data_IF_266025160420
#
_entry.id   IF_266025160420
#
_cell.length_a   1.000
_cell.length_b   1.000
_cell.length_c   1.000
_cell.angle_alpha   90.00
_cell.angle_beta   90.00
_cell.angle_gamma   90.00
#
_symmetry.space_group_name_H-M   'P 1'
#
loop_
_entity.id
_entity.type
_entity.pdbx_description
1 polymer ?
#
# COMPACT_ATOMS: atom_id res chain seq x y z
N UNK A 1 5.84 29.36 -38.70
CA UNK A 1 5.23 29.48 -40.30
C UNK A 1 5.78 28.63 -40.37
N UNK A 2 5.32 27.91 -41.31
CA UNK A 2 5.75 26.82 -42.28
C UNK A 2 4.45 25.32 -42.17
N UNK A 3 3.85 25.77 -43.59
CA UNK A 3 2.95 24.37 -43.36
C UNK A 3 3.29 23.41 -44.66
N UNK A 4 3.30 22.15 -43.91
CA UNK A 4 3.60 21.23 -45.28
C UNK A 4 2.10 19.96 -44.67
N UNK A 5 1.01 19.77 -44.67
CA UNK A 5 0.60 19.26 -45.99
C UNK A 5 0.09 17.78 -45.73
N UNK A 6 -1.01 17.26 -45.47
CA UNK A 6 -1.68 15.87 -45.56
C UNK A 6 -1.76 15.32 -46.69
N UNK A 7 -1.40 14.45 -46.74
CA UNK A 7 -1.62 13.43 -47.61
C UNK A 7 -2.71 12.26 -47.78
N UNK A 8 -4.16 12.26 -48.27
CA UNK A 8 -5.11 11.49 -48.45
C UNK A 8 -4.52 10.19 -49.49
N UNK A 9 -5.29 8.89 -49.09
CA UNK A 9 -5.83 8.34 -49.89
C UNK A 9 -6.27 7.55 -49.14
N UNK A 10 -7.73 6.68 -50.02
CA UNK A 10 -9.46 7.09 -49.93
C UNK A 10 -10.25 6.09 -49.35
N UNK A 11 -11.26 6.12 -48.87
CA UNK A 11 -12.44 5.46 -48.69
C UNK A 11 -12.64 4.50 -49.67
N UNK A 12 -13.65 3.09 -49.17
CA UNK A 12 -14.43 2.76 -50.07
C UNK A 12 -15.95 2.03 -49.12
N UNK A 13 -16.95 2.84 -49.16
CA UNK A 13 -18.39 2.90 -49.48
C UNK A 13 -18.38 2.24 -49.35
N UNK A 14 -19.84 1.67 -48.26
CA UNK A 14 -20.62 1.33 -48.48
C UNK A 14 -21.93 1.14 -46.88
N UNK A 15 -22.20 2.45 -46.86
CA UNK A 15 -23.67 2.55 -47.04
C UNK A 15 -24.44 1.90 -46.09
N UNK A 16 -25.78 2.65 -45.47
CA UNK A 16 -26.77 2.88 -45.04
C UNK A 16 -26.81 1.61 -43.37
N UNK A 17 -27.65 2.39 -42.37
CA UNK A 17 -28.23 3.46 -42.47
C UNK A 17 -28.47 3.56 -41.02
N UNK A 18 -28.59 5.00 -40.86
CA UNK A 18 -29.36 5.40 -39.83
C UNK A 18 -30.79 5.51 -39.23
N UNK A 19 -30.80 5.30 -38.33
CA UNK A 19 -32.53 5.34 -37.40
C UNK A 19 -32.20 5.28 -35.52
N UNK A 20 -32.78 6.28 -35.29
CA UNK A 20 -32.63 6.20 -33.43
C UNK A 20 -33.75 4.86 -33.24
N UNK A 21 -32.93 4.28 -32.40
CA UNK A 21 -33.59 3.69 -31.27
C UNK A 21 -32.82 3.16 -29.95
N UNK A 22 -33.67 4.50 -28.86
CA UNK A 22 -33.32 4.31 -27.69
C UNK A 22 -33.24 2.42 -27.39
N UNK A 23 -32.18 2.25 -26.81
CA UNK A 23 -32.26 0.87 -26.31
C UNK A 23 -32.59 1.20 -24.96
N UNK A 24 -33.46 1.36 -24.44
CA UNK A 24 -34.27 0.20 -23.14
C UNK A 24 -33.86 -1.41 -23.65
N UNK A 25 -33.94 -1.85 -22.26
CA UNK A 25 -33.80 -3.21 -22.45
C UNK A 25 -35.07 -4.04 -22.15
N UNK A 26 -35.42 -4.45 -22.73
CA UNK A 26 -37.44 -4.91 -23.47
C UNK A 26 -36.26 -6.37 -22.37
N UNK A 27 -36.81 -6.19 -21.29
CA UNK A 27 -37.07 -7.92 -20.39
C UNK A 27 -38.12 -7.87 -21.21
N UNK A 28 -37.89 -9.35 -21.65
CA UNK A 28 -39.03 -10.33 -22.11
C UNK A 28 -39.66 -10.59 -20.30
N UNK A 29 -41.10 -10.07 -20.14
CA UNK A 29 -41.68 -9.95 -19.10
C UNK A 29 -41.77 -11.88 -19.04
N UNK A 30 -41.79 -12.43 -18.77
CA UNK A 30 -41.78 -13.89 -17.78
C UNK A 30 -43.02 -13.77 -16.67
N UNK A 31 -43.98 -14.30 -17.30
CA UNK A 31 -45.24 -13.98 -16.95
C UNK A 31 -45.63 -14.67 -16.04
N UNK A 32 -45.56 -13.30 -14.69
CA UNK A 32 -45.42 -12.84 -13.22
C UNK A 32 -46.58 -14.29 -12.93
N UNK A 33 -46.25 -14.91 -11.97
CA UNK A 33 -47.58 -15.87 -11.99
C UNK A 33 -47.54 -15.76 -10.31
N UNK A 34 -46.51 -15.63 -9.38
CA UNK A 34 -46.55 -15.87 -8.13
C UNK A 34 -45.34 -14.27 -7.55
N UNK A 35 -46.00 -14.00 -6.34
CA UNK A 35 -45.09 -13.14 -5.43
C UNK A 35 -44.70 -13.77 -3.93
N UNK A 36 -43.59 -14.10 -3.87
CA UNK A 36 -43.06 -14.46 -2.97
C UNK A 36 -42.74 -12.68 -1.81
N UNK A 37 -43.22 -13.09 -1.15
CA UNK A 37 -42.90 -12.07 0.33
C UNK A 37 -42.16 -12.81 1.66
N UNK A 38 -40.98 -12.24 2.11
CA UNK A 38 -40.26 -12.50 3.29
C UNK A 38 -40.91 -11.80 4.59
N UNK A 39 -41.29 -12.57 5.94
CA UNK A 39 -42.05 -12.30 6.51
C UNK A 39 -40.94 -11.99 8.17
N UNK A 40 -39.60 -12.51 7.89
CA UNK A 40 -38.66 -12.40 8.65
C UNK A 40 -37.09 -12.22 8.03
N UNK A 41 -36.09 -12.08 8.88
CA UNK A 41 -34.63 -11.88 8.46
C UNK A 41 -34.27 -10.59 8.09
N UNK A 42 -33.55 -10.40 7.31
CA UNK A 42 -32.48 -9.09 7.25
C UNK A 42 -33.21 -8.51 6.04
N UNK A 43 -34.21 -8.89 5.07
CA UNK A 43 -34.89 -8.80 4.20
C UNK A 43 -36.11 -8.87 4.63
N UNK A 44 -37.08 -8.94 5.41
CA UNK A 44 -38.04 -8.93 5.94
C UNK A 44 -38.88 -7.93 5.24
N UNK A 45 -40.47 -7.75 4.58
CA UNK A 45 -40.78 -6.76 3.79
C UNK A 45 -40.24 -6.52 2.06
N UNK A 46 -39.58 -7.57 1.66
CA UNK A 46 -38.84 -7.74 0.60
C UNK A 46 -39.94 -8.59 -0.48
N UNK A 47 -40.57 -7.92 -1.46
CA UNK A 47 -41.46 -9.01 -2.45
C UNK A 47 -40.69 -9.24 -3.77
N UNK A 48 -40.73 -10.32 -4.06
CA UNK A 48 -40.05 -11.12 -5.38
C UNK A 48 -41.11 -11.86 -5.80
N UNK A 49 -41.47 -11.23 -6.99
CA UNK A 49 -41.82 -12.14 -8.29
C UNK A 49 -41.09 -13.36 -9.09
N UNK A 50 -42.06 -14.53 -8.86
CA UNK A 50 -41.36 -15.92 -9.22
C UNK A 50 -42.34 -16.15 -10.33
N UNK A 51 -41.39 -16.16 -11.46
CA UNK A 51 -42.23 -16.77 -12.74
C UNK A 51 -42.16 -18.05 -12.78
N UNK A 52 -42.75 -18.85 -13.79
CA UNK A 52 -43.47 -20.19 -13.67
C UNK A 52 -41.94 -20.92 -13.98
N UNK A 53 -42.19 -21.91 -12.53
CA UNK A 53 -40.91 -23.37 -13.04
C UNK A 53 -40.61 -22.66 -11.75
N UNK A 54 -39.07 -23.60 -11.33
CA UNK A 54 -38.39 -23.43 -10.01
C UNK A 54 -37.60 -22.59 -9.95
N UNK A 55 -37.79 -21.69 -8.83
CA UNK A 55 -36.93 -20.50 -8.16
C UNK A 55 -36.52 -20.73 -6.97
N UNK A 56 -35.04 -20.93 -6.79
CA UNK A 56 -34.29 -21.07 -6.35
C UNK A 56 -34.02 -20.02 -4.77
N UNK A 57 -33.88 -20.61 -3.58
CA UNK A 57 -33.82 -19.47 -2.78
C UNK A 57 -32.31 -20.35 -1.68
N UNK A 58 -31.57 -19.41 -1.69
CA UNK A 58 -30.41 -19.51 -1.28
C UNK A 58 -30.02 -18.97 -0.07
N UNK A 59 -29.90 -19.57 1.45
CA UNK A 59 -29.83 -19.06 2.54
C UNK A 59 -28.13 -19.01 3.10
N UNK A 60 -27.78 -18.40 3.64
CA UNK A 60 -26.57 -18.71 3.87
C UNK A 60 -25.66 -17.39 4.83
N UNK A 61 -24.54 -17.80 5.65
CA UNK A 61 -23.93 -16.15 5.99
C UNK A 61 -23.31 -15.65 5.18
N UNK A 62 -23.05 -14.20 4.93
CA UNK A 62 -22.82 -13.21 3.79
C UNK A 62 -21.69 -14.23 3.52
N UNK A 63 -20.42 -14.24 4.34
CA UNK A 63 -18.69 -14.72 4.53
C UNK A 63 -19.18 -15.51 3.44
N UNK A 64 -19.93 -16.68 3.33
CA UNK A 64 -20.01 -17.94 2.96
C UNK A 64 -20.23 -17.73 1.14
N UNK A 65 -21.65 -16.96 1.25
CA UNK A 65 -22.11 -16.57 0.16
C UNK A 65 -20.98 -16.02 -1.35
N UNK A 66 -20.19 -15.30 -0.44
CA UNK A 66 -19.44 -14.14 -1.42
C UNK A 66 -18.05 -15.28 -1.69
N UNK A 67 -18.15 -16.06 -1.00
CA UNK A 67 -17.02 -17.19 -1.49
C UNK A 67 -17.49 -18.32 -2.48
N UNK A 68 -18.50 -18.70 -2.34
CA UNK A 68 -19.66 -19.11 -3.09
C UNK A 68 -19.26 -18.44 -4.33
N UNK A 69 -18.47 -18.10 -5.47
CA UNK A 69 -18.57 -17.07 -6.71
C UNK A 69 -18.89 -18.43 -7.67
N UNK A 70 -20.52 -18.90 -7.98
CA UNK A 70 -20.76 -19.84 -8.81
C UNK A 70 -21.99 -19.21 -9.44
N UNK A 71 -21.73 -19.70 -10.97
CA UNK A 71 -23.15 -20.13 -11.78
C UNK A 71 -24.41 -20.35 -11.34
N UNK A 72 -25.50 -19.12 -10.66
CA UNK A 72 -26.44 -19.57 -10.05
C UNK A 72 -27.42 -19.04 -11.26
N UNK A 73 -28.61 -20.38 -11.17
CA UNK A 73 -30.08 -19.96 -12.55
C UNK A 73 -30.02 -18.63 -12.57
N UNK A 74 -30.57 -17.91 -13.78
CA UNK A 74 -31.04 -16.60 -13.58
C UNK A 74 -32.79 -16.64 -13.28
N UNK A 75 -32.79 -15.42 -12.04
CA UNK A 75 -33.82 -15.87 -10.49
C UNK A 75 -33.51 -16.54 -9.61
N UNK A 76 -32.48 -16.89 -8.94
CA UNK A 76 -32.38 -17.11 -7.63
C UNK A 76 -32.25 -15.99 -7.00
N UNK A 77 -32.83 -16.45 -5.63
CA UNK A 77 -33.15 -15.28 -4.41
C UNK A 77 -32.17 -15.85 -3.71
N UNK A 78 -30.75 -14.98 -3.11
CA UNK A 78 -30.24 -15.09 -2.12
C UNK A 78 -30.55 -14.36 -0.50
N UNK A 79 -30.31 -14.96 0.28
CA UNK A 79 -30.60 -14.15 1.60
C UNK A 79 -29.47 -14.97 2.52
N UNK A 80 -28.79 -13.39 3.19
CA UNK A 80 -27.79 -13.41 4.38
C UNK A 80 -28.47 -13.46 5.50
N UNK A 81 -28.15 -15.04 6.03
CA UNK A 81 -28.92 -15.19 6.96
C UNK A 81 -28.25 -16.68 7.38
N UNK A 82 -27.55 -16.43 9.16
CA UNK A 82 -27.46 -17.93 9.54
C UNK A 82 -28.28 -18.75 10.17
N UNK A 83 -28.13 -20.37 9.57
CA UNK A 83 -28.97 -21.27 10.25
C UNK A 83 -30.09 -21.68 9.15
N UNK A 84 -30.41 -21.24 8.11
CA UNK A 84 -31.26 -21.11 7.16
C UNK A 84 -30.51 -22.37 6.23
N UNK A 85 -31.74 -22.99 5.57
CA UNK A 85 -31.74 -24.41 4.72
C UNK A 85 -31.86 -23.98 3.34
N UNK A 86 -31.02 -24.11 2.51
CA UNK A 86 -31.53 -23.49 0.83
C UNK A 86 -32.75 -24.45 0.65
N UNK A 87 -33.61 -23.95 -0.04
CA UNK A 87 -35.12 -24.42 -0.73
C UNK A 87 -35.57 -23.75 -2.14
N UNK A 88 -36.44 -24.92 -2.87
CA UNK A 88 -37.03 -24.13 -4.47
C UNK A 88 -38.43 -24.06 -4.06
N UNK A 89 -39.04 -23.23 -4.57
CA UNK A 89 -40.39 -23.02 -4.48
C UNK A 89 -40.78 -22.71 -6.70
N UNK A 90 -41.68 -23.87 -6.96
CA UNK A 90 -42.17 -24.78 -8.01
C UNK A 90 -43.72 -23.43 -8.13
N UNK A 91 -43.81 -23.18 -9.09
CA UNK A 91 -45.03 -22.47 -9.54
C UNK A 91 -45.11 -23.38 -10.80
N UNK A 92 -46.07 -24.29 -10.60
CA UNK A 92 -46.80 -24.67 -12.09
C UNK A 92 -48.19 -24.35 -12.90
N UNK A 93 -48.19 -24.65 -13.58
CA UNK A 93 -49.03 -23.97 -14.64
C UNK A 93 -50.47 -24.65 -14.29
N UNK A 94 -50.92 -25.72 -13.90
CA UNK A 94 -51.19 -26.78 -13.59
C UNK A 94 -52.36 -27.35 -12.31
N UNK A 95 -51.29 -26.29 -11.20
CA UNK A 95 -51.41 -26.05 -9.76
C UNK A 95 -52.64 -25.10 -9.53
N UNK A 96 -53.80 -25.34 -9.36
CA UNK A 96 -54.59 -24.56 -8.86
C UNK A 96 -54.16 -23.18 -7.84
N UNK A 97 -54.87 -23.43 -6.13
CA UNK A 97 -54.50 -21.93 -5.02
C UNK A 97 -52.94 -22.15 -5.04
N UNK A 98 -51.86 -23.27 -4.97
CA UNK A 98 -51.23 -23.25 -4.42
C UNK A 98 -49.83 -23.59 -5.47
N UNK A 99 -48.69 -24.09 -4.22
CA UNK A 99 -47.73 -23.93 -5.19
C UNK A 99 -46.44 -25.45 -4.54
N UNK A 100 -45.40 -25.59 -4.25
CA UNK A 100 -44.92 -27.08 -4.48
C UNK A 100 -43.46 -26.31 -3.91
N UNK A 101 -43.21 -26.86 -2.60
CA UNK A 101 -41.71 -26.19 -2.21
C UNK A 101 -41.28 -27.47 -1.75
N UNK A 102 -39.70 -26.85 -2.15
CA UNK A 102 -38.99 -28.44 -2.06
C UNK A 102 -37.74 -28.03 -0.98
N UNK A 103 -37.37 -28.51 -0.24
CA UNK A 103 -35.96 -28.55 0.97
C UNK A 103 -35.02 -28.92 0.33
N UNK A 104 -33.87 -28.78 0.12
CA UNK A 104 -32.45 -29.67 -0.39
C UNK A 104 -31.93 -30.17 0.58
N UNK A 105 -31.86 -29.88 1.61
CA UNK A 105 -31.02 -30.15 3.00
C UNK A 105 -31.63 -30.26 4.20
N UNK A 106 -31.93 -31.42 5.02
CA UNK A 106 -30.93 -32.44 5.14
C UNK A 106 -31.48 -33.88 4.17
N UNK A 107 -32.43 -33.53 3.85
CA UNK A 107 -33.00 -34.85 2.77
C UNK A 107 -34.02 -33.99 1.90
N UNK A 108 -34.03 -34.24 0.45
CA UNK A 108 -35.35 -33.64 -0.42
C UNK A 108 -36.64 -33.76 -0.22
N UNK A 109 -37.25 -32.63 0.55
CA UNK A 109 -38.70 -33.14 0.39
C UNK A 109 -39.70 -31.92 -0.09
N UNK A 110 -40.61 -32.44 -1.08
CA UNK A 110 -41.60 -31.95 -1.71
C UNK A 110 -42.90 -31.99 -0.84
N UNK A 111 -43.29 -30.57 -0.54
CA UNK A 111 -44.77 -30.42 -0.15
C UNK A 111 -45.39 -29.51 -0.76
N UNK A 112 -46.76 -29.79 -0.71
CA UNK A 112 -47.65 -28.76 -1.41
C UNK A 112 -48.16 -27.94 -0.15
N UNK A 113 -48.27 -26.90 -0.64
CA UNK A 113 -48.56 -25.41 0.25
C UNK A 113 -49.51 -24.38 -0.62
N UNK A 114 -50.33 -24.32 0.20
CA UNK A 114 -51.14 -23.32 -0.51
C UNK A 114 -51.01 -21.51 -0.60
N UNK A 115 -51.29 -21.04 -1.33
CA UNK A 115 -51.03 -19.32 -1.47
C UNK A 115 -51.72 -18.65 -0.47
N UNK A 116 -51.50 -17.73 0.10
CA UNK A 116 -51.04 -16.79 1.01
C UNK A 116 -51.29 -17.69 2.54
N UNK A 117 -50.17 -18.54 2.74
CA UNK A 117 -50.11 -18.98 3.95
C UNK A 117 -48.47 -19.00 4.47
N UNK A 118 -48.19 -18.93 5.40
CA UNK A 118 -46.86 -18.43 6.02
C UNK A 118 -46.49 -19.86 6.13
N UNK A 119 -45.06 -20.51 5.38
CA UNK A 119 -44.45 -20.85 5.30
C UNK A 119 -43.23 -21.02 6.13
N UNK A 120 -42.81 -22.00 6.35
CA UNK A 120 -41.66 -21.96 7.72
C UNK A 120 -40.40 -23.06 6.86
N UNK A 121 -39.25 -22.49 6.81
CA UNK A 121 -37.95 -23.43 6.15
C UNK A 121 -37.24 -22.95 7.08
N UNK A 122 -36.25 -24.19 7.81
CA UNK A 122 -35.19 -23.40 8.95
C UNK A 122 -36.02 -22.15 9.85
N UNK A 123 -35.06 -21.45 10.20
CA UNK A 123 -35.67 -20.08 10.99
C UNK A 123 -36.42 -19.20 9.94
N UNK A 124 -36.04 -18.87 8.61
CA UNK A 124 -36.47 -18.32 7.47
C UNK A 124 -38.72 -18.46 7.71
N UNK A 125 -38.99 -17.35 7.73
CA UNK A 125 -41.04 -17.13 7.40
C UNK A 125 -41.31 -16.36 6.39
N UNK A 126 -41.91 -16.82 5.18
CA UNK A 126 -42.50 -16.13 3.98
C UNK A 126 -43.43 -16.69 3.68
N UNK A 127 -44.26 -15.79 3.34
CA UNK A 127 -45.63 -16.29 2.33
C UNK A 127 -45.45 -15.82 0.96
N UNK A 128 -46.53 -16.69 -0.22
CA UNK A 128 -46.74 -17.39 -1.31
C UNK A 128 -47.58 -16.58 -1.85
N UNK A 129 -48.11 -15.54 -2.90
CA UNK A 129 -49.54 -15.34 -3.25
C UNK A 129 -49.44 -15.37 -4.81
N UNK A 130 -50.66 -15.24 -5.64
CA UNK A 130 -50.85 -15.46 -6.61
C UNK A 130 -50.66 -13.78 -7.03
N UNK A 131 -50.33 -13.81 -8.33
CA UNK A 131 -49.62 -12.38 -8.71
C UNK A 131 -50.60 -11.42 -9.34
N UNK A 132 -51.76 -11.85 -9.26
CA UNK A 132 -53.46 -10.95 -9.41
C UNK A 132 -54.19 -10.86 -8.26
N UNK A 133 -53.54 -11.32 -6.68
CA UNK A 133 -54.20 -11.07 -5.64
C UNK A 133 -53.81 -10.12 -4.49
N UNK A 134 -54.21 -9.55 -4.00
CA UNK A 134 -53.69 -8.89 -2.61
C UNK A 134 -53.59 -9.42 -1.45
N UNK A 135 -52.74 -9.38 -0.99
CA UNK A 135 -52.08 -9.56 0.50
C UNK A 135 -53.38 -10.04 1.37
N UNK A 136 -53.23 -11.28 2.43
CA UNK A 136 -54.39 -11.76 3.42
C UNK A 136 -53.71 -10.41 4.33
N UNK A 137 -54.49 -9.69 5.73
CA UNK A 137 -54.24 -8.83 6.30
C UNK A 137 -53.56 -9.77 8.06
N UNK A 138 -53.73 -10.93 7.55
CA UNK A 138 -52.98 -12.01 8.86
C UNK A 138 -51.85 -12.47 8.21
N UNK A 139 -51.25 -11.87 6.86
CA UNK A 139 -49.96 -11.87 6.64
C UNK A 139 -48.80 -10.82 6.70
N UNK A 140 -49.97 -9.22 6.71
CA UNK A 140 -49.49 -7.89 6.47
C UNK A 140 -49.27 -7.86 8.04
N UNK A 141 -50.05 -8.43 8.60
CA UNK A 141 -50.21 -8.14 10.41
C UNK A 141 -48.84 -9.20 10.91
N UNK A 142 -48.40 -10.05 10.48
CA UNK A 142 -47.71 -10.78 11.03
C UNK A 142 -46.32 -10.51 11.24
N UNK A 143 -45.86 -9.54 10.78
CA UNK A 143 -44.80 -8.53 10.55
C UNK A 143 -44.53 -7.44 11.57
N UNK A 144 -45.45 -7.51 12.53
CA UNK A 144 -46.21 -6.76 13.98
C UNK A 144 -45.93 -7.67 15.30
N UNK A 145 -46.56 -8.94 14.64
CA UNK A 145 -46.89 -9.76 15.85
C UNK A 145 -45.60 -10.59 15.99
N UNK A 146 -44.66 -10.88 15.15
CA UNK A 146 -43.17 -11.26 15.54
C UNK A 146 -42.39 -10.68 16.30
N UNK A 147 -42.29 -9.09 16.50
CA UNK A 147 -42.20 -8.43 17.58
C UNK A 147 -42.50 -8.23 18.95
N UNK A 148 -43.56 -9.14 19.60
CA UNK A 148 -44.13 -9.50 20.76
C UNK A 148 -44.58 -10.63 21.13
N UNK A 149 -44.12 -10.97 21.66
CA UNK A 149 -44.18 -11.97 22.66
C UNK A 149 -44.21 -14.05 22.73
N UNK A 150 -43.53 -14.83 22.45
CA UNK A 150 -43.14 -15.63 22.88
C UNK A 150 -42.31 -16.18 24.44
N UNK A 151 -43.65 -15.34 25.58
CA UNK A 151 -42.97 -15.43 26.59
C UNK A 151 -43.17 -17.13 27.20
N UNK A 152 -41.50 -17.33 27.16
CA UNK A 152 -41.12 -18.77 27.59
C UNK A 152 -41.08 -18.44 29.13
N UNK A 153 -41.11 -19.47 30.03
CA UNK A 153 -41.35 -18.94 31.25
C UNK A 153 -40.15 -18.71 32.16
N UNK A 154 -40.28 -18.14 32.90
CA UNK A 154 -38.78 -17.60 33.47
C UNK A 154 -37.62 -18.89 34.10
N UNK A 155 -36.57 -19.50 33.23
CA UNK A 155 -35.43 -20.26 33.58
C UNK A 155 -34.58 -19.05 34.05
N UNK A 156 -34.17 -19.42 35.42
CA UNK A 156 -33.82 -18.75 35.90
C UNK A 156 -32.05 -19.12 35.36
N UNK A 157 -32.16 -18.20 34.47
CA UNK A 157 -30.61 -18.46 34.20
C UNK A 157 -30.15 -16.74 34.12
N UNK A 158 -29.34 -16.20 34.27
CA UNK A 158 -28.45 -15.25 35.49
C UNK A 158 -28.56 -14.23 34.24
N UNK A 159 -29.40 -12.80 35.09
CA UNK A 159 -29.30 -11.28 34.84
C UNK A 159 -28.16 -11.17 34.78
N UNK A 160 -26.84 -11.80 35.20
CA UNK A 160 -25.72 -11.44 35.18
C UNK A 160 -25.20 -11.62 33.57
N UNK A 161 -25.70 -13.10 32.78
CA UNK A 161 -25.17 -13.24 31.51
C UNK A 161 -25.59 -11.97 30.36
N UNK A 162 -27.62 -11.70 30.49
CA UNK A 162 -27.98 -10.35 29.73
C UNK A 162 -27.04 -9.39 30.22
N UNK A 163 -27.05 -8.70 31.18
CA UNK A 163 -25.69 -7.92 31.85
C UNK A 163 -24.38 -7.68 31.37
N UNK A 164 -23.72 -8.86 31.14
CA UNK A 164 -22.91 -9.29 30.33
C UNK A 164 -22.41 -8.74 29.15
N UNK A 165 -23.61 -9.57 28.28
CA UNK A 165 -23.66 -9.25 26.87
C UNK A 165 -23.53 -7.22 26.37
N UNK A 166 -24.81 -6.94 26.95
CA UNK A 166 -24.85 -5.26 27.36
C UNK A 166 -23.48 -4.43 27.55
N UNK A 167 -22.79 -5.02 28.22
CA UNK A 167 -21.55 -4.48 28.99
C UNK A 167 -20.21 -4.66 27.90
N UNK A 168 -20.66 -5.84 27.13
CA UNK A 168 -19.37 -6.45 26.23
C UNK A 168 -19.98 -5.34 25.07
N UNK A 169 -21.15 -4.88 24.26
CA UNK A 169 -21.50 -3.63 23.24
C UNK A 169 -20.53 -2.80 23.49
N UNK A 170 -21.19 -2.30 24.82
CA UNK A 170 -20.81 -0.86 25.30
C UNK A 170 -19.61 -0.80 25.17
N UNK A 171 -18.75 -1.74 25.68
CA UNK A 171 -17.05 -1.63 25.78
C UNK A 171 -16.46 -1.90 24.75
N UNK A 172 -17.04 -3.00 23.31
CA UNK A 172 -17.22 -2.40 22.06
C UNK A 172 -17.06 -0.79 21.08
N UNK A 173 -18.35 0.00 22.03
CA UNK A 173 -18.67 1.25 21.11
C UNK A 173 -17.72 2.34 22.02
N UNK A 174 -17.57 1.48 23.30
CA UNK A 174 -16.55 2.89 23.93
C UNK A 174 -15.04 2.46 23.02
N UNK A 175 -14.22 1.45 22.96
CA UNK A 175 -13.19 1.08 22.24
C UNK A 175 -13.02 1.69 20.82
N UNK A 176 -14.23 1.32 20.23
CA UNK A 176 -14.30 2.15 19.24
C UNK A 176 -13.89 3.83 19.39
N UNK A 177 -14.65 4.25 20.20
CA UNK A 177 -14.56 5.65 20.09
C UNK A 177 -13.46 6.06 20.61
N UNK A 178 -12.67 5.53 21.40
CA UNK A 178 -11.36 5.58 21.96
C UNK A 178 -10.55 5.41 20.72
N UNK A 179 -10.57 4.31 20.10
CA UNK A 179 -9.38 4.34 18.98
C UNK A 179 -9.69 5.52 17.87
N UNK A 180 -11.44 6.23 17.61
CA UNK A 180 -11.13 6.94 16.92
C UNK A 180 -10.77 8.77 17.27
N UNK A 181 -10.79 8.59 18.60
CA UNK A 181 -10.59 9.97 18.82
C UNK A 181 -8.64 9.73 19.30
N UNK A 182 -8.14 8.36 19.43
CA UNK A 182 -6.60 8.85 19.32
C UNK A 182 -6.45 9.07 17.96
N UNK A 183 -6.92 8.23 16.70
CA UNK A 183 -6.74 9.13 15.05
C UNK A 183 -6.86 10.55 15.12
N UNK A 184 -7.86 10.87 15.41
CA UNK A 184 -8.03 12.20 15.68
C UNK A 184 -7.31 13.28 16.19
N UNK A 185 -6.63 12.68 17.41
CA UNK A 185 -5.29 13.50 18.23
C UNK A 185 -4.39 12.91 17.23
N UNK A 186 -4.42 12.46 16.67
CA UNK A 186 -2.69 11.67 15.78
C UNK A 186 -2.63 13.06 14.76
N UNK A 187 -3.94 13.33 14.18
CA UNK A 187 -4.52 14.58 12.72
C UNK A 187 -4.04 15.94 13.23
N UNK A 188 -4.51 16.40 14.57
CA UNK A 188 -4.98 17.72 14.81
C UNK A 188 -3.21 17.94 15.54
N UNK A 189 -2.41 16.44 16.14
CA UNK A 189 -1.03 17.12 16.33
C UNK A 189 -0.38 17.77 14.97
N UNK A 190 -0.09 16.54 14.10
CA UNK A 190 0.44 17.14 13.05
C UNK A 190 -0.04 18.24 12.43
N UNK A 191 -1.19 18.83 12.29
CA UNK A 191 -1.85 20.19 12.17
C UNK A 191 -1.41 20.97 13.09
N UNK A 192 -1.42 20.98 14.10
CA UNK A 192 -1.10 22.30 15.33
C UNK A 192 0.84 22.26 14.76
N UNK A 193 1.22 21.28 14.83
CA UNK A 193 2.72 21.23 14.11
C UNK A 193 3.13 22.20 12.86
N UNK A 194 2.01 21.82 11.64
CA UNK A 194 2.35 22.25 10.78
C UNK A 194 1.93 23.62 10.81
N UNK A 195 1.47 23.86 11.46
CA UNK A 195 0.75 25.88 11.77
C UNK A 195 1.50 26.85 12.57
N UNK A 196 2.46 25.88 13.41
CA UNK A 196 3.60 26.28 13.98
C UNK A 196 4.73 26.92 12.87
N UNK A 197 5.19 26.09 12.31
CA UNK A 197 6.38 25.53 11.13
C UNK A 197 6.05 26.55 9.79
N UNK A 198 4.51 26.60 9.69
CA UNK A 198 3.89 27.33 8.19
C UNK A 198 4.59 28.69 8.00
N UNK A 199 4.89 29.46 9.34
CA UNK A 199 5.20 30.62 9.19
C UNK A 199 6.44 30.64 8.72
N UNK A 200 7.35 29.79 8.56
CA UNK A 200 8.89 29.52 7.28
C UNK A 200 8.26 29.57 5.86
N UNK A 201 9.32 29.69 5.41
CA UNK A 201 9.11 28.82 4.02
C UNK A 201 9.66 27.64 3.75
N UNK A 202 10.21 27.15 4.39
CA UNK A 202 10.70 25.98 4.73
C UNK A 202 9.90 24.81 4.10
N UNK A 203 9.93 24.23 3.06
CA UNK A 203 9.51 22.76 2.78
C UNK A 203 9.97 22.08 4.11
N UNK A 204 8.86 21.38 5.01
CA UNK A 204 9.04 20.75 5.91
C UNK A 204 7.92 19.46 5.31
N UNK A 205 8.64 18.02 6.08
CA UNK A 205 7.46 17.33 5.66
C UNK A 205 7.61 16.36 6.88
N UNK A 206 6.01 16.18 7.51
CA UNK A 206 5.80 15.97 8.52
C UNK A 206 4.90 14.30 8.46
N UNK A 207 5.67 13.12 9.49
CA UNK A 207 5.17 12.10 9.45
C UNK A 207 4.72 11.66 10.84
N UNK A 208 3.28 11.29 11.31
CA UNK A 208 3.15 10.46 12.02
C UNK A 208 3.19 8.97 12.31
N UNK A 209 4.57 8.85 13.51
CA UNK A 209 4.71 7.66 14.31
C UNK A 209 4.12 6.79 14.50
N UNK A 210 4.14 5.55 14.30
CA UNK A 210 3.12 4.51 15.68
C UNK A 210 3.75 4.60 16.77
N UNK A 211 4.41 5.23 17.46
CA UNK A 211 4.98 5.80 18.80
C UNK A 211 4.07 6.92 19.07
N UNK A 212 3.36 7.50 18.48
CA UNK A 212 2.48 8.23 18.51
C UNK A 212 3.35 9.87 18.74
N UNK A 213 4.73 10.37 18.42
CA UNK A 213 5.43 10.99 18.33
C UNK A 213 5.22 11.73 16.92
N UNK A 214 5.48 13.00 16.55
CA UNK A 214 5.51 13.61 15.30
C UNK A 214 6.90 13.70 14.79
N UNK A 215 6.97 13.59 13.51
CA UNK A 215 8.38 13.50 13.00
C UNK A 215 8.47 14.68 12.01
N UNK A 216 9.31 15.49 12.37
CA UNK A 216 9.14 16.71 11.37
C UNK A 216 10.80 16.68 10.49
N UNK A 217 10.76 16.69 9.16
CA UNK A 217 11.75 16.42 8.79
C UNK A 217 12.09 17.76 8.07
N UNK A 218 13.26 18.42 7.90
CA UNK A 218 14.16 19.54 7.59
C UNK A 218 14.65 19.22 6.33
N UNK A 219 14.68 20.29 5.24
CA UNK A 219 15.91 20.14 3.89
C UNK A 219 16.93 20.12 4.92
N UNK A 220 17.43 21.59 5.31
CA UNK A 220 18.74 22.02 5.98
C UNK A 220 18.64 21.94 7.02
N UNK A 221 20.39 21.70 7.67
CA UNK A 221 20.06 22.18 9.72
C UNK A 221 19.29 23.63 9.93
N UNK A 222 19.54 24.46 9.43
CA UNK A 222 18.82 25.98 9.32
C UNK A 222 17.69 25.95 9.83
N UNK A 223 16.37 25.02 9.52
CA UNK A 223 15.16 25.23 8.92
C UNK A 223 14.95 23.98 10.31
N UNK A 224 15.81 22.93 10.30
CA UNK A 224 15.94 22.05 11.33
C UNK A 224 15.92 23.18 12.90
N UNK A 225 16.84 23.50 13.19
CA UNK A 225 17.36 24.32 13.81
C UNK A 225 15.88 25.76 14.30
N UNK A 226 15.85 26.33 13.75
CA UNK A 226 14.59 26.84 13.44
C UNK A 226 13.08 26.56 13.92
N UNK A 227 12.61 25.26 13.54
CA UNK A 227 11.67 24.82 13.82
C UNK A 227 11.93 23.99 15.33
N UNK A 228 12.82 23.70 15.65
CA UNK A 228 13.02 23.19 16.93
C UNK A 228 13.11 24.36 18.01
N UNK A 229 13.40 25.66 17.66
CA UNK A 229 13.11 26.42 18.47
C UNK A 229 11.44 27.23 18.28
N UNK A 230 11.02 27.04 17.19
CA UNK A 230 9.35 27.32 17.39
C UNK A 230 8.72 26.45 18.20
N UNK A 231 9.17 24.96 17.94
CA UNK A 231 7.87 23.87 18.66
C UNK A 231 8.28 24.15 20.56
N UNK A 232 9.54 24.47 20.42
CA UNK A 232 10.22 24.94 22.07
C UNK A 232 9.51 25.97 22.75
N UNK A 233 9.01 27.07 21.82
CA UNK A 233 8.05 28.22 22.40
C UNK A 233 6.59 27.95 22.35
N UNK A 234 5.91 27.24 21.81
CA UNK A 234 5.28 26.26 22.01
C UNK A 234 4.54 25.61 22.76
N UNK A 235 5.66 24.89 23.53
CA UNK A 235 5.31 24.01 23.97
C UNK A 235 5.16 22.52 23.74
N UNK A 236 5.57 21.97 22.70
CA UNK A 236 5.40 21.20 21.91
C UNK A 236 6.73 20.20 21.29
N UNK A 237 8.15 20.95 22.19
CA UNK A 237 9.23 20.23 21.91
C UNK A 237 9.30 18.51 22.12
N UNK A 238 8.65 17.89 23.01
CA UNK A 238 8.08 16.81 24.14
C UNK A 238 7.75 15.56 22.41
N UNK A 239 6.47 16.28 22.07
CA UNK A 239 5.87 15.76 21.06
C UNK A 239 5.95 15.49 19.67
N UNK A 240 6.77 16.56 19.11
CA UNK A 240 7.61 16.25 17.62
C UNK A 240 9.16 16.34 17.91
N UNK A 241 9.88 15.53 17.18
CA UNK A 241 10.89 15.07 16.94
C UNK A 241 11.64 15.77 15.62
N UNK A 242 12.40 16.99 15.35
CA UNK A 242 12.95 17.58 14.54
C UNK A 242 14.12 16.97 13.79
N UNK A 243 14.55 16.12 12.83
CA UNK A 243 15.76 15.43 12.02
C UNK A 243 15.43 16.47 10.88
N UNK A 244 17.13 16.22 10.38
CA UNK A 244 16.99 16.27 8.90
C UNK A 244 16.93 15.14 8.16
N UNK A 245 16.77 14.96 6.72
CA UNK A 245 17.33 13.55 6.14
C UNK A 245 18.40 12.90 6.12
N UNK A 246 19.50 13.91 6.42
CA UNK A 246 20.88 12.80 6.44
C UNK A 246 21.29 13.10 7.83
N UNK A 247 20.87 13.70 8.82
CA UNK A 247 20.95 12.79 10.44
C UNK A 247 20.30 12.22 10.68
N UNK A 248 19.30 11.73 9.74
CA UNK A 248 18.76 10.09 10.43
C UNK A 248 19.17 9.05 9.20
N UNK A 249 19.51 9.29 8.44
CA UNK A 249 20.16 8.72 7.65
C UNK A 249 21.74 7.96 8.20
N UNK A 250 22.23 8.54 8.82
CA UNK A 250 23.58 8.43 9.26
C UNK A 250 22.88 7.88 10.89
N UNK A 251 22.34 8.05 11.66
CA UNK A 251 21.80 7.63 12.56
C UNK A 251 21.46 6.29 12.40
N UNK A 252 20.33 5.47 11.15
CA UNK A 252 20.31 4.49 10.95
C UNK A 252 21.21 4.09 9.95
N UNK A 253 21.75 4.24 9.78
CA UNK A 253 23.44 3.62 9.02
C UNK A 253 24.52 3.14 10.18
N UNK A 254 24.45 3.79 11.28
CA UNK A 254 25.21 3.40 12.58
C UNK A 254 24.11 2.44 13.47
N UNK A 255 22.87 2.45 13.74
CA UNK A 255 22.28 1.30 14.04
C UNK A 255 22.60 -0.26 13.35
N UNK A 256 22.37 0.27 12.07
CA UNK A 256 22.79 -1.04 11.08
C UNK A 256 23.97 -1.59 11.47
N UNK A 257 25.38 -0.57 11.54
CA UNK A 257 26.12 -1.39 11.99
C UNK A 257 26.57 -2.23 13.00
N UNK A 258 25.76 -1.31 13.78
CA UNK A 258 26.13 -2.34 15.26
C UNK A 258 25.18 -3.59 15.31
N UNK A 259 24.10 -3.75 14.88
CA UNK A 259 22.95 -4.36 15.39
C UNK A 259 22.66 -5.43 14.26
N UNK A 260 23.74 -5.42 12.68
CA UNK A 260 24.00 -6.37 12.15
C UNK A 260 25.28 -5.73 10.98
N UNK A 261 26.36 -6.49 11.69
CA UNK A 261 27.55 -6.49 11.52
C UNK A 261 27.69 -7.04 10.22
N UNK A 262 27.00 -7.94 9.88
CA UNK A 262 27.56 -8.97 8.62
C UNK A 262 26.88 -8.66 7.51
N UNK A 263 25.63 -7.40 7.45
CA UNK A 263 24.76 -7.00 6.89
C UNK A 263 25.62 -5.71 5.51
N UNK A 264 26.23 -6.30 4.06
CA UNK A 264 26.49 -5.49 2.89
C UNK A 264 25.48 -5.11 2.62
N UNK A 265 25.77 -3.78 2.60
CA UNK A 265 24.62 -2.28 1.92
C UNK A 265 25.52 -1.46 0.85
N UNK A 266 24.98 -0.91 0.63
CA UNK A 266 25.50 0.64 -0.17
C UNK A 266 24.69 1.66 0.12
N UNK A 267 23.47 1.56 0.66
CA UNK A 267 22.91 2.57 1.07
C UNK A 267 21.58 2.71 1.58
N UNK A 268 20.85 3.68 2.87
CA UNK A 268 19.34 3.89 2.80
C UNK A 268 19.06 4.92 2.44
N UNK A 269 18.23 4.79 1.45
CA UNK A 269 17.88 5.95 0.68
C UNK A 269 16.41 6.91 1.83
N UNK A 270 16.65 8.10 2.17
CA UNK A 270 15.61 8.47 2.90
C UNK A 270 14.74 9.56 1.68
N UNK A 271 14.71 9.83 0.34
CA UNK A 271 14.40 10.22 -0.23
C UNK A 271 12.83 10.97 0.12
N UNK A 272 12.00 9.82 0.38
CA UNK A 272 10.80 9.66 0.98
C UNK A 272 10.91 9.09 2.27
N UNK A 273 10.74 9.60 3.62
CA UNK A 273 10.69 8.86 5.18
C UNK A 273 9.70 8.31 5.23
N UNK A 274 8.82 8.33 4.78
CA UNK A 274 7.39 7.55 4.43
C UNK A 274 7.90 6.00 4.42
N UNK A 275 8.49 5.83 3.01
CA UNK A 275 8.54 4.59 2.20
C UNK A 275 10.19 4.45 2.14
N UNK A 276 11.17 4.23 3.22
CA UNK A 276 12.79 4.29 2.58
C UNK A 276 13.14 2.82 2.41
N UNK A 277 14.09 3.42 0.95
CA UNK A 277 14.91 2.09 0.47
C UNK A 277 15.90 1.81 0.91
N UNK A 278 16.12 0.35 1.56
CA UNK A 278 17.83 0.27 1.74
C UNK A 278 18.02 -0.92 0.65
N UNK A 279 19.33 -0.43 0.12
CA UNK A 279 20.26 -0.63 -0.98
C UNK A 279 21.29 -2.14 -0.56
N UNK A 280 21.31 -2.95 -0.70
CA UNK A 280 21.66 -3.97 -0.50
C UNK A 280 22.56 -4.32 -1.88
N UNK A 281 24.19 -5.01 -1.35
CA UNK A 281 25.02 -5.50 -2.06
C UNK A 281 24.27 -7.10 -2.87
N UNK A 282 23.97 -6.77 -4.19
CA UNK A 282 23.51 -7.97 -4.89
C UNK A 282 25.09 -9.13 -4.78
N UNK A 283 25.82 -9.24 -4.81
CA UNK A 283 27.16 -9.85 -4.69
C UNK A 283 27.61 -10.37 -3.10
N UNK A 284 27.49 -9.51 -2.38
CA UNK A 284 27.79 -9.39 -1.21
C UNK A 284 26.97 -9.92 0.03
N UNK A 285 25.40 -9.43 -0.41
CA UNK A 285 24.97 -9.51 0.64
C UNK A 285 24.05 -11.17 0.61
N UNK A 286 23.82 -12.23 1.33
CA UNK A 286 23.57 -13.21 1.49
C UNK A 286 22.35 -13.01 2.58
N UNK A 287 21.01 -12.59 2.18
CA UNK A 287 20.28 -13.13 3.20
C UNK A 287 19.39 -14.00 3.17
N UNK A 288 19.14 -14.51 4.11
CA UNK A 288 18.44 -15.75 4.59
C UNK A 288 17.12 -15.14 4.63
N UNK A 289 15.70 -15.71 4.44
CA UNK A 289 14.19 -15.05 4.52
C UNK A 289 14.39 -14.77 6.14
N UNK A 290 15.08 -15.75 7.21
CA UNK A 290 14.33 -15.41 8.22
C UNK A 290 15.20 -14.07 8.56
N UNK A 291 16.42 -13.83 8.39
CA UNK A 291 16.95 -12.77 8.66
C UNK A 291 16.96 -11.42 8.10
N UNK A 292 16.25 -11.81 6.73
CA UNK A 292 15.89 -10.45 6.39
C UNK A 292 14.12 -10.04 7.31
N UNK A 293 13.52 -11.09 7.48
CA UNK A 293 12.24 -10.76 8.65
C UNK A 293 12.63 -9.63 9.73
N UNK A 294 13.62 -10.46 10.35
CA UNK A 294 14.58 -10.14 11.58
C UNK A 294 14.93 -8.44 10.91
N UNK A 295 15.44 -8.21 10.21
CA UNK A 295 16.39 -7.09 10.02
C UNK A 295 14.92 -6.15 9.41
N UNK A 296 14.13 -6.24 9.03
CA UNK A 296 12.88 -5.32 8.73
C UNK A 296 12.37 -5.15 10.10
N UNK A 297 11.95 -5.61 11.12
CA UNK A 297 11.49 -5.66 12.20
C UNK A 297 11.98 -4.79 12.89
N UNK A 298 13.66 -4.83 12.85
CA UNK A 298 14.32 -4.29 13.47
C UNK A 298 14.16 -2.73 13.16
N UNK A 299 14.35 -2.39 11.61
CA UNK A 299 14.10 -1.08 11.17
C UNK A 299 12.85 -0.32 11.14
N UNK A 300 11.86 -1.21 11.45
CA UNK A 300 10.55 -0.50 11.65
C UNK A 300 10.70 0.11 12.82
N UNK A 301 11.43 -0.55 14.31
CA UNK A 301 11.69 -0.49 15.38
C UNK A 301 12.21 1.39 15.37
N UNK A 302 13.20 1.07 14.35
CA UNK A 302 13.75 2.19 14.90
C UNK A 302 13.32 3.73 13.78
N UNK A 303 12.58 2.84 13.14
CA UNK A 303 12.05 4.24 12.32
C UNK A 303 10.38 3.92 12.40
N UNK A 304 10.14 4.57 13.51
CA UNK A 304 8.48 4.57 13.69
C UNK A 304 7.74 5.15 12.52
N UNK A 305 8.35 6.10 12.04
CA UNK A 305 7.59 7.10 10.76
C UNK A 305 7.51 6.19 9.66
N UNK A 306 8.32 5.39 9.24
CA UNK A 306 7.88 4.36 7.87
C UNK A 306 6.82 3.77 7.72
N UNK A 307 5.97 3.79 6.79
CA UNK A 307 4.91 2.80 6.72
C UNK A 307 5.46 1.94 5.85
N UNK A 308 6.38 1.80 5.24
CA UNK A 308 6.66 0.64 4.45
C UNK A 308 8.04 0.53 4.08
N UNK A 309 8.74 -0.22 4.78
CA UNK A 309 10.56 -0.67 4.55
C UNK A 309 10.62 -1.29 2.78
N UNK A 310 11.00 -0.50 1.51
CA UNK A 310 11.76 -1.41 0.51
C UNK A 310 13.08 -1.69 0.73
N UNK A 311 13.39 -3.05 0.06
CA UNK A 311 14.64 -3.27 -0.06
C UNK A 311 14.84 -3.56 -1.49
N UNK A 312 16.07 -2.92 -2.19
CA UNK A 312 16.51 -3.29 -3.09
C UNK A 312 17.85 -3.79 -3.51
N UNK A 313 18.48 -4.72 -4.56
CA UNK A 313 19.91 -4.93 -4.64
C UNK A 313 20.49 -4.38 -5.80
N UNK A 314 21.49 -3.99 -6.02
CA UNK A 314 22.29 -3.22 -6.83
C UNK A 314 23.41 -4.62 -6.79
N UNK A 315 23.94 -4.55 -8.46
CA UNK A 315 25.42 -4.84 -8.81
C UNK A 315 26.28 -3.90 -7.57
N UNK A 316 27.29 -4.44 -7.68
CA UNK A 316 28.85 -3.61 -7.42
C UNK A 316 29.34 -3.43 -8.38
N UNK A 317 29.37 -4.13 -9.85
CA UNK A 317 29.65 -3.56 -11.29
C UNK A 317 28.73 -2.30 -11.38
N UNK A 318 27.99 -2.37 -10.98
CA UNK A 318 26.81 -1.07 -11.77
C UNK A 318 27.21 0.41 -11.17
N UNK A 319 27.33 0.02 -10.26
CA UNK A 319 28.10 0.96 -8.89
C UNK A 319 29.39 2.11 -9.81
N UNK A 320 30.59 1.00 -10.09
CA UNK A 320 31.68 0.84 -10.28
C UNK A 320 31.92 1.21 -11.63
N UNK A 321 30.99 1.02 -12.68
CA UNK A 321 31.15 1.02 -13.83
C UNK A 321 30.34 2.37 -13.65
N UNK A 322 29.54 3.08 -12.78
CA UNK A 322 29.08 4.93 -13.19
C UNK A 322 30.05 5.56 -12.76
N UNK A 323 30.90 4.73 -11.57
CA UNK A 323 32.26 5.88 -11.35
C UNK A 323 33.03 5.74 -12.55
N UNK A 324 33.62 5.64 -13.32
CA UNK A 324 34.50 5.21 -14.51
C UNK A 324 33.67 5.93 -15.39
N UNK A 325 32.86 5.95 -16.04
CA UNK A 325 31.93 6.84 -16.84
C UNK A 325 32.00 8.05 -16.65
N UNK A 326 32.05 8.17 -15.20
CA UNK A 326 31.56 9.69 -14.62
C UNK A 326 32.73 10.09 -14.89
N UNK A 327 34.21 9.88 -14.45
CA UNK A 327 35.00 9.86 -14.66
C UNK A 327 36.11 10.22 -16.09
N UNK A 328 35.50 9.30 -16.82
CA UNK A 328 36.24 8.98 -18.17
C UNK A 328 35.34 10.00 -18.81
N UNK A 329 34.05 10.73 -18.41
CA UNK A 329 34.03 12.17 -19.21
C UNK A 329 34.29 12.94 -18.94
N UNK A 330 34.93 13.10 -17.80
CA UNK A 330 35.77 14.68 -17.60
C UNK A 330 37.23 14.33 -18.08
N UNK A 331 37.75 13.16 -18.99
CA UNK A 331 39.03 13.13 -19.49
C UNK A 331 39.95 13.14 -18.28
N UNK A 332 39.39 12.94 -17.20
CA UNK A 332 40.38 13.02 -15.91
C UNK A 332 41.58 11.72 -15.90
N UNK A 333 42.87 12.22 -15.38
CA UNK A 333 43.61 10.99 -15.11
C UNK A 333 43.12 9.95 -13.98
N UNK A 334 43.08 9.11 -13.71
CA UNK A 334 42.59 8.04 -12.83
C UNK A 334 43.33 7.05 -12.26
N UNK A 335 43.35 6.44 -11.38
CA UNK A 335 43.91 5.10 -10.86
C UNK A 335 42.42 4.24 -10.21
N UNK A 336 42.23 3.34 -10.60
CA UNK A 336 41.36 2.31 -9.96
C UNK A 336 41.77 1.58 -9.09
N UNK A 337 41.77 1.10 -7.62
CA UNK A 337 42.50 0.26 -6.63
C UNK A 337 41.01 -0.20 -6.22
N UNK A 338 41.03 -1.46 -6.54
CA UNK A 338 40.36 -2.85 -5.70
C UNK A 338 40.98 -2.97 -4.36
N UNK A 339 39.90 -2.69 -3.08
CA UNK A 339 39.72 -3.23 -1.91
C UNK A 339 39.08 -5.08 -2.18
N UNK A 340 39.09 -5.35 -0.78
CA UNK A 340 37.78 -6.19 -0.42
C UNK A 340 36.68 -6.06 -0.22
N UNK A 341 36.38 -4.97 0.03
CA UNK A 341 34.81 -4.39 0.33
C UNK A 341 34.73 -3.27 -0.71
N UNK A 342 35.76 -2.55 -1.21
CA UNK A 342 35.25 -0.99 -1.56
C UNK A 342 36.47 -0.70 -3.21
N UNK A 343 35.98 0.30 -3.65
CA UNK A 343 36.90 0.42 -4.68
C UNK A 343 37.64 1.78 -4.49
N UNK A 344 38.51 1.92 -4.50
CA UNK A 344 39.22 3.44 -4.27
C UNK A 344 39.89 4.21 -5.93
N UNK A 345 39.03 5.53 -6.55
CA UNK A 345 39.59 5.69 -7.46
C UNK A 345 40.45 7.27 -6.80
N UNK A 346 41.69 6.87 -7.49
CA UNK A 346 42.74 8.06 -6.96
C UNK A 346 42.99 9.05 -7.82
N UNK A 347 42.62 10.13 -8.25
CA UNK A 347 42.81 11.23 -9.08
C UNK A 347 44.22 11.51 -9.00
N UNK A 348 44.47 11.54 -10.19
CA UNK A 348 46.15 12.44 -10.50
C UNK A 348 46.54 13.54 -10.30
N UNK A 349 47.34 14.15 -9.95
CA UNK A 349 47.58 15.62 -9.88
C UNK A 349 47.78 16.57 -11.42
N UNK A 350 47.51 17.89 -11.59
CA UNK A 350 47.27 18.50 -13.31
C UNK A 350 46.32 19.11 -12.98
N UNK A 351 45.23 18.55 -12.33
CA UNK A 351 43.46 19.19 -12.32
C UNK A 351 43.85 20.82 -12.43
N UNK A 352 43.09 21.30 -12.83
CA UNK A 352 42.42 22.79 -13.18
C UNK A 352 41.82 22.96 -11.77
N UNK A 353 41.47 24.22 -11.89
CA UNK A 353 40.32 25.11 -10.59
C UNK A 353 38.81 24.47 -11.26
N UNK A 354 38.66 24.31 -12.95
CA UNK A 354 37.47 24.23 -13.16
C UNK A 354 37.50 22.81 -13.14
N UNK A 355 38.48 21.79 -12.81
CA UNK A 355 37.98 20.36 -13.25
C UNK A 355 38.04 20.23 -11.64
N UNK A 356 38.83 20.89 -10.88
CA UNK A 356 38.39 20.27 -9.43
C UNK A 356 36.88 21.11 -9.42
N UNK A 357 36.19 21.94 -9.56
CA UNK A 357 34.86 22.42 -8.92
C UNK A 357 33.87 21.23 -10.07
N UNK A 358 34.36 20.95 -11.47
CA UNK A 358 33.19 19.82 -11.78
C UNK A 358 33.34 18.32 -11.67
N UNK A 359 34.76 18.14 -10.55
CA UNK A 359 34.87 16.88 -9.56
C UNK A 359 34.45 16.82 -8.50
N UNK A 360 33.95 17.97 -7.77
CA UNK A 360 33.61 18.07 -6.61
C UNK A 360 31.95 18.14 -6.88
N UNK A 361 31.17 18.43 -7.61
CA UNK A 361 30.18 18.48 -8.15
C UNK A 361 29.50 16.99 -8.40
N UNK A 362 30.12 16.50 -9.24
CA UNK A 362 30.32 15.06 -9.75
C UNK A 362 30.13 13.81 -8.70
N UNK A 363 31.34 14.60 -7.79
CA UNK A 363 31.69 13.22 -6.12
C UNK A 363 30.27 13.52 -5.53
N UNK A 364 30.06 14.65 -5.12
CA UNK A 364 28.47 15.13 -4.27
C UNK A 364 27.63 14.11 -5.27
N UNK A 365 27.43 14.26 -6.31
CA UNK A 365 25.91 13.86 -7.03
C UNK A 365 26.42 12.40 -6.79
N UNK A 366 27.43 11.63 -7.50
CA UNK A 366 27.65 10.51 -6.80
C UNK A 366 27.27 9.86 -5.94
N UNK A 367 27.76 10.68 -4.58
CA UNK A 367 27.49 10.31 -3.48
C UNK A 367 25.86 10.26 -2.95
N UNK A 368 24.76 11.38 -3.36
CA UNK A 368 23.63 11.45 -3.53
C UNK A 368 22.91 10.51 -4.05
N UNK A 369 23.33 9.64 -4.93
CA UNK A 369 22.68 8.64 -5.45
C UNK A 369 22.91 7.52 -5.12
N UNK A 370 24.52 6.95 -4.80
CA UNK A 370 24.98 5.97 -4.27
C UNK A 370 25.39 5.33 -3.00
N UNK A 371 25.76 6.77 -2.23
CA UNK A 371 26.60 6.58 -1.01
C UNK A 371 27.40 6.14 -0.75
N UNK A 372 28.41 6.61 -0.14
CA UNK A 372 29.92 6.32 0.29
C UNK A 372 30.91 5.04 0.91
N UNK A 373 29.89 4.25 0.58
CA UNK A 373 30.48 2.94 1.81
C UNK A 373 31.20 1.89 0.13
N UNK A 374 30.60 2.26 -0.94
CA UNK A 374 31.41 1.08 -1.50
C UNK A 374 33.16 1.85 -2.57
N UNK A 375 32.38 2.93 -3.28
CA UNK A 375 33.20 3.95 -3.92
C UNK A 375 33.92 4.74 -3.69
N UNK A 376 35.01 5.08 -3.49
CA UNK A 376 35.83 6.02 -2.38
C UNK A 376 36.41 7.03 -3.31
N UNK A 377 36.48 8.25 -3.78
CA UNK A 377 37.14 9.40 -4.59
C UNK A 377 38.43 9.65 -4.01
N UNK A 378 39.57 9.88 -4.18
CA UNK A 378 40.50 10.21 -3.59
C UNK A 378 41.34 11.38 -4.52
N UNK A 379 41.16 12.89 -4.22
CA UNK A 379 42.22 13.09 -5.08
C UNK A 379 43.25 13.79 -4.37
N UNK A 380 44.37 13.74 -5.14
CA UNK A 380 45.95 13.74 -4.68
C UNK A 380 46.62 15.19 -5.21
N UNK A 381 46.25 16.23 -4.81
CA UNK A 381 46.81 17.26 -5.27
C UNK A 381 48.57 17.14 -5.40
N UNK A 382 49.30 16.52 -5.96
CA UNK A 382 50.48 16.70 -5.38
C UNK A 382 51.18 18.00 -6.43
N UNK A 383 52.09 18.85 -6.38
CA UNK A 383 52.42 19.70 -6.88
C UNK A 383 53.76 18.58 -7.68
N UNK A 384 53.79 18.95 -9.12
CA UNK A 384 55.09 18.06 -10.07
C UNK A 384 56.14 18.55 -9.65
N UNK A 385 56.57 17.78 -8.79
CA UNK A 385 58.36 17.48 -8.15
C UNK A 385 59.50 18.08 -9.10
N UNK A 386 59.27 18.13 -10.21
CA UNK A 386 59.94 18.59 -11.37
C UNK A 386 59.93 19.90 -12.15
N UNK A 387 58.64 20.50 -12.14
CA UNK A 387 57.91 21.66 -12.81
C UNK A 387 59.28 21.98 -13.33
N UNK A 388 59.51 22.40 -14.18
CA UNK A 388 60.61 23.34 -14.63
C UNK A 388 62.17 23.21 -14.55
N UNK A 389 62.34 21.93 -13.99
CA UNK A 389 63.69 20.96 -14.27
C UNK A 389 63.62 19.40 -14.93
N UNK A 390 64.40 19.31 -16.20
CA UNK A 390 64.57 18.92 -17.02
C UNK A 390 64.12 17.97 -17.29
N UNK A 391 64.44 17.20 -18.58
CA UNK A 391 64.03 16.39 -19.79
C UNK A 391 64.59 14.98 -19.18
N UNK A 392 63.61 13.57 -19.90
CA UNK A 392 64.34 12.23 -20.04
C UNK A 392 65.01 11.93 -21.27
N UNK A 393 66.12 11.42 -20.90
CA UNK A 393 66.68 10.54 -21.83
C UNK A 393 67.00 9.40 -21.07
N UNK A 394 67.00 8.66 -22.03
CA UNK A 394 67.61 6.99 -22.48
C UNK A 394 66.83 6.17 -21.32
N UNK A 395 67.15 4.89 -21.34
CA UNK A 395 65.95 3.99 -20.31
C UNK A 395 66.74 3.90 -18.91
N UNK A 396 67.51 4.41 -18.72
CA UNK A 396 67.68 4.95 -16.86
C UNK A 396 67.28 6.28 -16.49
N UNK A 397 66.05 6.56 -16.08
CA UNK A 397 65.46 7.76 -15.62
C UNK A 397 66.20 8.63 -14.52
N UNK A 398 67.52 9.64 -15.20
CA UNK A 398 67.62 10.60 -14.13
C UNK A 398 67.03 12.13 -14.55
N UNK A 399 67.12 12.93 -13.55
CA UNK A 399 66.56 14.61 -13.56
C UNK A 399 68.01 15.32 -13.46
N UNK A 400 68.07 16.06 -13.87
CA UNK A 400 69.39 17.44 -14.09
C UNK A 400 68.44 18.68 -13.51
N UNK A 401 68.95 18.48 -12.18
CA UNK A 401 69.06 19.62 -11.12
C UNK A 401 69.01 21.02 -11.04
N UNK A 402 70.24 21.11 -11.64
CA UNK A 402 70.72 22.48 -12.10
C UNK A 402 71.81 22.12 -13.42
N UNK A 403 72.88 22.85 -13.61
CA UNK A 403 73.58 22.85 -14.99
C UNK A 403 74.98 21.86 -14.69
N UNK A 404 75.54 21.48 -13.61
CA UNK A 404 76.11 20.64 -12.83
C UNK A 404 75.90 19.70 -12.15
N UNK A 405 74.75 18.90 -11.66
CA UNK A 405 74.01 18.48 -10.96
C UNK A 405 72.47 17.96 -11.22
N UNK A 406 73.51 16.13 -11.01
CA UNK A 406 72.40 15.19 -11.51
C UNK A 406 71.94 14.22 -10.45
N UNK A 407 70.39 14.38 -10.71
CA UNK A 407 69.66 13.69 -9.64
C UNK A 407 69.39 12.00 -10.08
N UNK A 408 69.62 11.33 -9.30
CA UNK A 408 69.60 9.67 -9.84
C UNK A 408 68.28 8.95 -8.81
N UNK A 409 66.90 8.87 -9.51
CA UNK A 409 66.22 8.26 -8.41
C UNK A 409 66.60 6.65 -8.40
N UNK A 410 66.53 6.30 -6.96
CA UNK A 410 66.82 4.57 -7.12
C UNK A 410 65.52 3.67 -7.34
N UNK A 411 65.72 3.13 -8.76
CA UNK A 411 64.22 2.49 -8.61
C UNK A 411 64.52 1.49 -7.95
N UNK A 412 63.29 1.22 -6.81
CA UNK A 412 62.66 0.29 -6.07
C UNK A 412 62.21 -1.09 -6.99
#
# INVERSE_FOLDING_TARGET
MITIAEKEVPARELAGAQADAKFEPKIEAAAKRAVLRLLNGPLCGCEYALPEGATLVIVGPSDKLMEQGGDFPEGTIVLPMEGGSNFEVLIDADAGDGFRLRTLHPQPQERAQDFQQICHVGPLDFAVRAADSEWEPGIVGAEASLTEVAATKPRRQSRLLAALAGFIVLAALLASGLLYWMHLQGERRVADAATVVAGNSGQYRLLKGHDDLVYLFAQNERDALWARQALAREGMAASVQVATLRTEEQRIDKLLRENCPSLVFHRLKLDDPARPLLILSQERTHLDQQTQKSLLGSLRSWMPYAQSIGMANWSDELIDNQARSGLDRFGIDYRRQSNADSVTYTIASGLSDVDLARLQEFTEAFYHDFGHRYVHFSVVLKDKQFKGKSFKYGGPEYFKLTRQHWFFPHTL
#
